data_IF_690451826179
#
_entry.id   IF_690451826179
#
_cell.length_a   1.000
_cell.length_b   1.000
_cell.length_c   1.000
_cell.angle_alpha   90.00
_cell.angle_beta   90.00
_cell.angle_gamma   90.00
#
_symmetry.space_group_name_H-M   'P 1'
#
loop_
_entity.id
_entity.type
_entity.pdbx_description
1 polymer ?
#
# COMPACT_ATOMS: atom_id res chain seq x y z
N UNK A 1 5.36 7.68 -20.38
CA UNK A 1 5.48 7.03 -19.33
C UNK A 1 4.81 8.23 -18.16
N UNK A 2 3.55 7.29 -17.28
CA UNK A 2 3.01 7.72 -16.33
C UNK A 2 3.69 8.11 -15.51
N UNK A 3 3.53 9.48 -15.23
CA UNK A 3 4.24 9.78 -13.73
C UNK A 3 3.61 9.84 -12.73
N UNK A 4 3.67 8.39 -12.16
CA UNK A 4 3.37 7.81 -10.74
C UNK A 4 2.97 8.57 -9.68
N UNK A 5 2.30 9.50 -9.08
CA UNK A 5 2.24 9.92 -8.02
C UNK A 5 2.06 9.28 -6.61
N UNK A 6 2.86 8.32 -6.84
CA UNK A 6 3.23 7.57 -5.40
C UNK A 6 4.72 6.74 -5.92
N UNK A 7 5.05 6.83 -4.37
CA UNK A 7 6.26 5.69 -4.15
C UNK A 7 5.52 4.93 -2.79
N UNK A 8 6.39 3.48 -3.46
CA UNK A 8 5.92 2.37 -2.55
C UNK A 8 7.07 1.96 -1.50
N UNK A 9 7.17 1.65 -0.60
CA UNK A 9 8.22 0.65 0.59
C UNK A 9 7.18 -0.49 1.13
N UNK A 10 8.01 -1.57 1.93
CA UNK A 10 7.31 -2.41 2.90
C UNK A 10 8.56 -2.36 3.69
N UNK A 11 8.83 -2.03 4.36
CA UNK A 11 10.33 -1.84 5.01
C UNK A 11 9.52 -2.88 6.38
N UNK A 12 9.00 -3.27 6.64
CA UNK A 12 8.35 -4.02 7.91
C UNK A 12 7.95 -5.18 7.53
N UNK A 13 7.76 -5.50 5.83
CA UNK A 13 7.51 -6.63 4.98
C UNK A 13 8.53 -7.03 3.96
N UNK A 14 9.23 -6.94 3.87
CA UNK A 14 10.69 -7.20 2.77
C UNK A 14 10.41 -7.50 1.82
N UNK A 15 10.10 -9.05 1.80
CA UNK A 15 9.62 -10.10 0.84
C UNK A 15 8.69 -9.51 0.43
N UNK A 16 7.54 -8.73 0.57
CA UNK A 16 6.99 -8.13 -0.13
C UNK A 16 7.11 -7.20 -1.40
N UNK A 17 8.43 -6.00 -1.25
CA UNK A 17 9.39 -5.77 -2.21
C UNK A 17 10.04 -6.61 -3.02
N UNK A 18 10.71 -7.81 -2.51
CA UNK A 18 11.31 -8.40 -3.55
C UNK A 18 10.92 -9.31 -4.75
N UNK A 19 9.83 -10.20 -3.50
CA UNK A 19 8.48 -11.17 -4.21
C UNK A 19 7.62 -10.75 -5.41
N UNK A 20 7.15 -9.37 -5.11
CA UNK A 20 5.81 -8.69 -5.92
C UNK A 20 5.98 -7.60 -6.21
N UNK A 21 6.09 -6.21 -5.81
CA UNK A 21 6.47 -5.24 -6.36
C UNK A 21 7.89 -4.94 -7.66
N UNK A 22 8.69 -5.57 -7.29
CA UNK A 22 10.19 -5.76 -8.14
C UNK A 22 9.71 -6.30 -9.16
N UNK A 23 9.30 -7.31 -9.40
CA UNK A 23 9.15 -8.21 -10.62
C UNK A 23 7.31 -8.27 -11.44
N UNK A 24 6.51 -7.69 -10.66
CA UNK A 24 5.11 -7.63 -10.65
C UNK A 24 4.75 -5.97 -11.79
N UNK A 25 3.63 -5.93 -12.38
CA UNK A 25 3.13 -5.12 -12.67
C UNK A 25 2.11 -3.95 -12.11
N UNK A 26 1.47 -4.73 -11.24
CA UNK A 26 0.41 -4.64 -10.44
C UNK A 26 1.07 -4.08 -9.03
N UNK A 27 2.12 -3.25 -9.04
CA UNK A 27 2.24 -2.94 -8.07
C UNK A 27 1.69 -1.86 -7.06
N UNK A 28 0.54 -1.39 -7.10
CA UNK A 28 -0.52 -0.56 -6.45
C UNK A 28 -1.28 -1.93 -5.56
N UNK A 29 -1.58 -2.67 -6.00
CA UNK A 29 -2.27 -4.30 -5.81
C UNK A 29 -3.17 -4.43 -6.22
N UNK A 30 -3.61 -5.65 -6.32
CA UNK A 30 -4.92 -6.17 -6.64
C UNK A 30 -5.81 -6.51 -5.44
N UNK A 31 -7.36 -7.16 -5.48
CA UNK A 31 -8.88 -7.38 -4.98
C UNK A 31 -8.57 -6.00 -4.30
N UNK A 32 -8.52 -4.80 -4.83
CA UNK A 32 -8.85 -3.21 -3.96
C UNK A 32 -10.48 -3.33 -3.76
N UNK A 33 -10.73 -4.08 -2.88
CA UNK A 33 -12.22 -3.83 -2.55
C UNK A 33 -12.65 -2.52 -1.32
N UNK A 34 -11.72 -2.29 -0.50
CA UNK A 34 -11.90 -1.65 0.54
C UNK A 34 -10.69 -0.58 0.71
N UNK A 35 -10.99 0.39 0.49
CA UNK A 35 -10.18 2.04 0.19
C UNK A 35 -10.96 2.64 1.27
N UNK A 36 -10.29 3.31 2.70
CA UNK A 36 -10.98 4.06 3.70
C UNK A 36 -9.58 5.31 3.85
N UNK A 37 -10.43 6.77 4.04
CA UNK A 37 -9.49 7.69 4.40
C UNK A 37 -10.55 8.20 5.98
N UNK A 38 -9.22 7.84 6.44
CA UNK A 38 -9.68 8.31 8.18
C UNK A 38 -10.46 9.78 8.43
N UNK A 39 -11.64 9.42 8.95
CA UNK A 39 -12.42 10.79 8.94
C UNK A 39 -12.18 12.03 10.15
N UNK A 40 -11.24 11.41 10.76
CA UNK A 40 -10.66 12.60 11.55
C UNK A 40 -9.02 12.94 11.44
N UNK A 41 -8.55 12.26 10.09
CA UNK A 41 -7.34 12.29 9.54
C UNK A 41 -7.02 12.44 8.73
N UNK A 42 -7.10 13.50 7.64
CA UNK A 42 -7.05 13.43 5.93
C UNK A 42 -6.07 12.89 5.22
N UNK A 43 -4.73 12.60 6.04
CA UNK A 43 -3.80 11.98 5.76
C UNK A 43 -3.46 11.01 5.97
N UNK A 44 -4.44 9.95 6.93
CA UNK A 44 -4.06 8.71 7.11
C UNK A 44 -5.14 8.26 6.07
N UNK A 45 -4.62 7.16 5.38
CA UNK A 45 -5.72 6.26 4.37
C UNK A 45 -5.28 4.77 4.30
N UNK A 46 -6.19 3.65 3.92
CA UNK A 46 -5.44 2.35 4.08
C UNK A 46 -6.69 2.05 2.79
N UNK A 47 -5.80 0.75 2.38
CA UNK A 47 -6.43 -0.11 1.43
C UNK A 47 -6.35 -1.44 1.40
N UNK A 48 -7.22 -2.54 1.33
CA UNK A 48 -6.45 -3.64 1.23
C UNK A 48 -6.46 -4.10 0.10
N UNK A 49 -5.58 -5.41 -0.06
CA UNK A 49 -5.45 -5.93 -1.27
C UNK A 49 -5.28 -7.37 -0.98
N UNK A 50 -5.28 -8.42 -2.14
CA UNK A 50 -5.39 -9.80 -1.46
C UNK A 50 -3.71 -10.20 -1.14
N UNK A 51 -2.78 -9.62 -0.90
CA UNK A 51 -1.38 -9.41 -0.10
C UNK A 51 -1.51 -9.08 1.12
N UNK A 52 -1.87 -7.64 1.23
CA UNK A 52 -1.46 -6.86 2.85
C UNK A 52 -2.59 -5.60 2.63
N UNK A 53 -2.26 -4.86 3.51
CA UNK A 53 -3.26 -3.89 3.93
C UNK A 53 -1.72 -2.61 3.38
N UNK A 54 -2.12 -1.98 2.37
CA UNK A 54 -1.41 -0.83 2.10
C UNK A 54 -2.02 0.55 2.56
N UNK A 55 -1.36 1.70 2.52
CA UNK A 55 -1.66 3.08 2.95
C UNK A 55 -0.30 3.93 2.64
N UNK A 56 -0.96 5.34 4.04
CA UNK A 56 -0.41 6.25 4.25
C UNK A 56 -0.33 7.28 4.87
N UNK A 57 0.54 7.95 5.38
CA UNK A 57 0.46 9.48 6.19
C UNK A 57 0.54 10.84 5.49
N UNK A 58 0.46 10.58 4.10
CA UNK A 58 0.68 12.38 3.48
C UNK A 58 -0.13 12.18 2.27
N UNK A 59 -1.63 11.52 2.49
CA UNK A 59 -2.49 11.49 1.62
C UNK A 59 -2.96 12.75 0.59
N UNK A 60 -3.18 14.25 1.20
CA UNK A 60 -3.29 15.50 0.63
C UNK A 60 -2.29 16.19 -0.27
N UNK A 61 -0.90 15.33 0.16
CA UNK A 61 -0.45 16.17 -0.70
C UNK A 61 -0.41 15.83 -2.41
N UNK A 62 -1.25 14.61 -2.24
CA UNK A 62 -1.88 14.61 -3.62
C UNK A 62 -2.52 15.93 -4.12
N UNK A 63 -3.63 16.27 -3.14
CA UNK A 63 -4.41 17.85 -4.19
C UNK A 63 -3.11 18.50 -4.39
N UNK A 64 -2.36 18.98 -3.84
CA UNK A 64 -0.82 20.11 -4.66
C UNK A 64 0.25 19.13 -5.74
N UNK A 65 -0.75 18.00 -6.47
CA UNK A 65 -0.26 17.65 -7.39
C UNK A 65 1.66 17.00 -6.99
N UNK A 66 1.66 17.11 -5.79
CA UNK A 66 3.23 15.71 -4.75
C UNK A 66 2.93 14.43 -5.25
N UNK A 67 3.90 13.81 -4.79
CA UNK A 67 3.97 12.50 -4.74
C UNK A 67 3.43 11.88 -3.19
N UNK A 68 3.07 10.79 -3.31
CA UNK A 68 2.44 10.37 -2.01
C UNK A 68 3.51 8.97 -1.77
N UNK A 69 3.21 8.49 -0.06
CA UNK A 69 4.50 8.00 0.07
C UNK A 69 3.49 6.55 0.15
N UNK A 70 3.19 4.94 0.11
CA UNK A 70 2.62 4.13 0.22
C UNK A 70 3.80 2.81 1.24
N UNK A 71 3.05 2.37 2.30
CA UNK A 71 3.82 1.50 3.22
C UNK A 71 2.80 0.49 3.25
N UNK A 72 3.07 -0.82 3.54
CA UNK A 72 2.63 -1.91 3.79
C UNK A 72 2.32 -1.91 5.40
N UNK A 73 1.38 -1.60 5.80
CA UNK A 73 0.53 -1.11 7.39
C UNK A 73 0.23 -2.81 8.19
N UNK A 74 0.25 -3.47 8.02
CA UNK A 74 -0.23 -4.76 7.92
C UNK A 74 0.41 -5.43 9.31
N UNK A 75 1.43 -4.83 9.49
CA UNK A 75 1.77 -5.32 11.05
C UNK A 75 1.28 -5.61 11.85
N UNK A 76 1.67 -6.63 12.18
CA UNK A 76 0.40 -7.80 13.26
C UNK A 76 -0.61 -8.24 12.91
N UNK A 77 -1.04 -8.41 11.43
CA UNK A 77 -2.19 -9.34 11.07
C UNK A 77 -1.47 -10.65 9.93
N UNK A 78 -1.65 -11.48 10.23
CA UNK A 78 -1.20 -13.01 9.96
C UNK A 78 -2.13 -13.79 9.14
N UNK A 79 -2.30 -13.72 8.02
CA UNK A 79 -3.29 -14.42 7.45
C UNK A 79 -3.01 -15.28 6.24
N UNK A 80 -1.50 -15.97 6.17
CA UNK A 80 -1.27 -16.91 4.95
C UNK A 80 -1.48 -18.45 6.26
N UNK A 81 -2.48 -19.32 4.90
CA UNK A 81 -2.47 -20.45 4.77
C UNK A 81 -1.27 -21.14 4.81
N UNK A 82 -1.00 -22.22 6.02
CA UNK A 82 -0.01 -23.23 5.87
C UNK A 82 -0.84 -24.20 5.77
N UNK A 83 0.37 -24.94 4.61
CA UNK A 83 -0.49 -26.46 4.06
C UNK A 83 0.85 -27.27 4.09
N UNK A 84 -0.21 -28.73 4.88
CA UNK A 84 1.23 -29.45 4.73
C UNK A 84 1.10 -30.45 3.59
#
# INVERSE_FOLDING_TARGET
EINAKYKIDTPKAPWINHDFIAVDSKKLGWMIESLEINPFDSDHWLYGTGLTVFGGHDLTNWDSNASINIESLADGIEEFAVLD
#
